data_IF_613281233683
#
_entry.id   IF_613281233683
#
_cell.length_a   1.000
_cell.length_b   1.000
_cell.length_c   1.000
_cell.angle_alpha   90.00
_cell.angle_beta   90.00
_cell.angle_gamma   90.00
#
_symmetry.space_group_name_H-M   'P 1'
#
loop_
_entity.id
_entity.type
_entity.pdbx_description
1 polymer ?
#
# COMPACT_ATOMS: atom_id res chain seq x y z
N UNK A 1 -13.31 -10.63 9.03
CA UNK A 1 -13.83 -9.67 7.65
C UNK A 1 -13.30 -9.98 6.21
N UNK A 2 -13.99 -9.68 5.22
CA UNK A 2 -14.01 -10.57 4.19
C UNK A 2 -12.98 -9.21 2.82
N UNK A 3 -12.81 -8.54 3.45
CA UNK A 3 -11.95 -6.98 3.19
C UNK A 3 -11.26 -7.05 1.89
N UNK A 4 -9.97 -8.26 2.54
CA UNK A 4 -8.69 -8.25 1.97
C UNK A 4 -8.70 -9.25 0.73
N UNK A 5 -10.01 -9.82 0.67
CA UNK A 5 -10.54 -10.58 -0.47
C UNK A 5 -11.26 -10.06 -1.49
N UNK A 6 -12.01 -9.40 -0.97
CA UNK A 6 -12.94 -8.38 -2.13
C UNK A 6 -12.02 -7.08 -2.65
N UNK A 7 -10.65 -6.64 -1.88
CA UNK A 7 -9.40 -5.61 -2.79
C UNK A 7 -8.37 -6.50 -3.88
N UNK A 8 -7.80 -8.00 -3.28
CA UNK A 8 -7.31 -8.93 -4.24
C UNK A 8 -8.57 -9.04 -5.33
N UNK A 9 -9.27 -9.19 -5.17
CA UNK A 9 -10.32 -9.61 -6.50
C UNK A 9 -10.54 -8.24 -7.47
N UNK A 10 -10.49 -7.17 -6.98
CA UNK A 10 -10.61 -5.82 -7.41
C UNK A 10 -9.77 -5.14 -8.10
N UNK A 11 -8.79 -5.56 -7.67
CA UNK A 11 -7.33 -5.55 -8.55
C UNK A 11 -6.76 -6.25 -9.51
N UNK A 12 -7.16 -7.62 -9.01
CA UNK A 12 -7.15 -8.77 -10.22
C UNK A 12 -7.92 -8.73 -11.52
N UNK A 13 -9.44 -7.60 -10.93
CA UNK A 13 -10.13 -7.58 -11.92
C UNK A 13 -9.96 -6.69 -12.95
N UNK A 14 -10.05 -5.08 -12.04
CA UNK A 14 -9.01 -4.01 -12.96
C UNK A 14 -8.14 -3.77 -13.55
N UNK A 15 -7.17 -4.31 -12.77
CA UNK A 15 -5.71 -3.72 -12.72
C UNK A 15 -4.85 -4.87 -12.44
N UNK A 16 -4.62 -5.81 -13.16
CA UNK A 16 -3.92 -6.85 -13.27
C UNK A 16 -2.54 -7.32 -12.61
N UNK A 17 -1.93 -5.82 -13.17
CA UNK A 17 -0.17 -5.02 -13.40
C UNK A 17 -0.30 -4.73 -12.48
N UNK A 18 -0.60 -4.23 -11.13
CA UNK A 18 -0.48 -3.44 -10.11
C UNK A 18 -0.59 -4.14 -9.02
N UNK A 19 -1.02 -6.03 -9.28
CA UNK A 19 -1.40 -6.69 -7.83
C UNK A 19 -0.36 -6.36 -6.97
N UNK A 20 1.21 -5.96 -7.15
CA UNK A 20 2.46 -6.33 -6.07
C UNK A 20 2.35 -4.96 -6.15
N UNK A 21 1.71 -3.75 -6.35
CA UNK A 21 1.86 -2.32 -5.96
C UNK A 21 1.15 -2.15 -4.64
N UNK A 22 -0.03 -3.24 -4.51
CA UNK A 22 -1.59 -2.88 -3.23
C UNK A 22 -0.56 -3.22 -2.39
N UNK A 23 -1.44 -2.56 -1.08
CA UNK A 23 -0.95 -2.72 0.26
C UNK A 23 -1.48 -4.86 0.49
N UNK A 24 -0.26 -5.55 0.45
CA UNK A 24 -0.16 -6.57 1.26
C UNK A 24 -1.10 -6.93 2.82
N UNK A 25 -2.32 -6.70 2.44
CA UNK A 25 -3.17 -6.65 3.71
C UNK A 25 -3.01 -8.23 4.11
N UNK A 26 -2.86 -9.77 3.79
CA UNK A 26 -2.52 -11.07 4.25
C UNK A 26 -1.41 -11.02 5.77
N UNK A 27 0.07 -10.25 5.23
CA UNK A 27 0.65 -10.03 5.90
C UNK A 27 0.59 -9.28 6.86
N UNK A 28 0.21 -8.06 7.12
CA UNK A 28 -0.45 -7.03 7.70
C UNK A 28 -1.34 -7.61 9.02
N UNK A 29 -2.23 -8.25 8.31
CA UNK A 29 -3.13 -9.05 9.36
C UNK A 29 -2.48 -9.91 10.07
N UNK A 30 -1.31 -10.78 9.58
CA UNK A 30 -0.58 -11.84 10.28
C UNK A 30 -0.15 -11.03 11.81
N UNK A 31 0.88 -9.75 11.45
CA UNK A 31 1.36 -9.20 12.21
C UNK A 31 0.11 -8.72 13.49
N UNK A 32 -0.59 -8.44 13.22
CA UNK A 32 -1.36 -7.50 14.29
C UNK A 32 -2.10 -8.68 14.87
N UNK A 33 -2.34 -10.25 14.50
CA UNK A 33 -2.50 -11.28 14.78
C UNK A 33 -1.39 -11.76 15.65
N UNK A 34 -0.19 -11.53 15.91
CA UNK A 34 0.96 -12.10 16.54
C UNK A 34 1.18 -11.03 17.47
N UNK A 35 0.98 -9.75 17.80
CA UNK A 35 0.89 -8.69 18.51
C UNK A 35 -0.33 -9.05 19.45
N UNK A 36 -1.42 -9.29 18.82
CA UNK A 36 -2.58 -9.12 19.76
C UNK A 36 -2.72 -10.52 20.75
N UNK A 37 -1.86 -11.71 19.84
CA UNK A 37 -1.86 -12.91 20.55
C UNK A 37 -0.80 -12.65 21.69
N UNK A 38 0.22 -11.62 21.22
CA UNK A 38 1.34 -11.77 22.40
C UNK A 38 0.85 -10.86 23.83
N UNK A 39 -0.22 -9.67 23.33
CA UNK A 39 -1.33 -9.06 24.39
C UNK A 39 -1.48 -10.11 25.33
N UNK A 40 -2.38 -10.73 24.58
CA UNK A 40 -2.89 -11.92 25.62
C UNK A 40 -2.82 -13.14 26.46
N UNK A 41 -1.57 -13.43 26.31
CA UNK A 41 -0.29 -14.48 27.10
C UNK A 41 0.47 -13.66 27.99
N UNK A 42 0.77 -12.17 27.97
CA UNK A 42 1.72 -11.83 28.60
C UNK A 42 0.96 -10.73 30.01
N UNK A 43 0.03 -11.47 30.57
CA UNK A 43 -0.76 -10.44 32.02
C UNK A 43 0.29 -10.11 33.30
N UNK A 44 1.35 -10.84 32.83
CA UNK A 44 2.37 -11.16 34.54
C UNK A 44 4.05 -10.42 33.55
N UNK A 45 4.59 -9.54 34.41
CA UNK A 45 6.33 -9.53 34.37
C UNK A 45 6.76 -8.25 33.64
N UNK A 46 7.10 -7.38 33.77
CA UNK A 46 8.17 -6.57 32.94
C UNK A 46 9.12 -6.73 31.65
N UNK A 47 9.06 -7.59 31.42
CA UNK A 47 9.19 -8.37 29.87
C UNK A 47 8.21 -8.28 28.88
N UNK A 48 7.06 -8.49 29.06
CA UNK A 48 6.02 -8.44 27.53
C UNK A 48 6.05 -6.76 27.41
N UNK A 49 6.45 -5.88 27.12
CA UNK A 49 6.33 -4.46 27.40
C UNK A 49 7.76 -4.24 26.40
N UNK A 50 8.40 -5.23 26.65
CA UNK A 50 9.79 -5.07 25.87
C UNK A 50 9.65 -5.91 24.25
N UNK A 51 9.19 -6.93 24.82
CA UNK A 51 8.62 -8.08 23.65
C UNK A 51 7.76 -6.95 22.74
N UNK A 52 6.37 -6.75 23.16
CA UNK A 52 5.40 -5.83 22.82
C UNK A 52 6.32 -4.88 22.23
N UNK A 53 6.83 -3.40 22.56
CA UNK A 53 7.91 -2.77 21.84
C UNK A 53 8.59 -3.22 20.31
N UNK A 54 9.32 -4.43 20.60
CA UNK A 54 9.96 -5.30 19.35
C UNK A 54 8.85 -5.37 18.14
N UNK A 55 7.71 -6.11 18.60
CA UNK A 55 6.22 -6.63 17.51
C UNK A 55 6.03 -5.61 16.93
N UNK A 56 5.77 -3.94 17.70
CA UNK A 56 5.38 -3.08 17.25
C UNK A 56 5.94 -2.39 16.57
N UNK A 57 7.47 -1.98 16.46
CA UNK A 57 8.26 -1.52 16.13
C UNK A 57 8.20 -2.53 14.50
N UNK A 58 8.68 -3.45 14.42
CA UNK A 58 7.84 -4.49 13.57
C UNK A 58 7.04 -3.86 12.76
N UNK A 59 5.97 -3.65 12.99
CA UNK A 59 4.73 -3.94 12.40
C UNK A 59 4.96 -2.58 11.92
N UNK A 60 5.06 -1.40 12.33
CA UNK A 60 5.57 0.10 11.84
C UNK A 60 6.49 0.25 10.98
N UNK A 61 7.60 -0.70 10.94
CA UNK A 61 8.68 -0.69 9.74
C UNK A 61 7.90 -1.20 8.73
N UNK A 62 7.13 -2.48 8.79
CA UNK A 62 6.86 -2.88 7.31
C UNK A 62 5.64 -2.15 6.96
N UNK A 63 4.50 -1.33 8.11
CA UNK A 63 3.59 -1.04 7.53
C UNK A 63 4.29 0.27 6.63
N UNK A 64 5.27 1.06 7.01
CA UNK A 64 5.92 2.01 6.07
C UNK A 64 6.60 1.83 5.34
N UNK A 65 6.93 0.95 5.04
CA UNK A 65 7.52 0.31 3.83
C UNK A 65 6.09 -0.25 2.71
N UNK A 66 5.29 -0.23 3.03
CA UNK A 66 4.48 -0.70 2.55
C UNK A 66 3.16 0.16 1.85
N UNK A 67 3.38 1.50 2.59
CA UNK A 67 2.99 2.86 2.74
C UNK A 67 4.22 3.13 1.38
N UNK A 68 4.85 3.42 1.62
CA UNK A 68 6.28 3.74 0.69
C UNK A 68 6.25 3.46 -1.15
N UNK A 69 6.27 2.04 -0.97
CA UNK A 69 5.65 1.42 -2.11
C UNK A 69 4.14 2.23 -2.91
N UNK A 70 3.19 2.30 -2.37
CA UNK A 70 2.33 2.56 -2.30
C UNK A 70 2.33 4.01 -3.14
N UNK A 71 2.73 5.00 -2.29
CA UNK A 71 3.01 6.69 -2.83
C UNK A 71 4.33 6.16 -4.20
N UNK A 72 5.02 5.89 -4.11
CA UNK A 72 6.05 5.46 -5.00
C UNK A 72 5.37 5.18 -6.29
N UNK A 73 4.59 4.17 -6.55
CA UNK A 73 3.70 3.66 -7.27
C UNK A 73 2.65 4.83 -7.74
N UNK A 74 1.69 5.30 -7.02
CA UNK A 74 0.68 6.47 -7.11
C UNK A 74 1.94 7.20 -7.73
N UNK A 75 2.82 8.41 -7.11
CA UNK A 75 3.74 8.72 -7.94
C UNK A 75 3.92 8.53 -9.29
N UNK A 76 4.32 7.73 -9.72
CA UNK A 76 4.88 7.08 -11.23
C UNK A 76 3.59 7.29 -11.78
N UNK A 77 2.50 6.71 -11.74
CA UNK A 77 1.12 6.85 -12.43
C UNK A 77 0.86 7.91 -12.39
N UNK A 78 0.86 9.19 -11.35
CA UNK A 78 -0.16 10.69 -11.52
C UNK A 78 0.85 11.51 -12.67
N UNK A 79 2.33 11.41 -12.20
CA UNK A 79 3.44 11.89 -13.32
C UNK A 79 2.87 10.88 -14.74
N UNK A 80 2.37 9.87 -15.28
CA UNK A 80 2.11 9.39 -16.63
C UNK A 80 0.85 9.59 -16.97
N UNK A 81 -0.02 10.32 -16.14
CA UNK A 81 -1.20 11.32 -16.39
C UNK A 81 -0.96 12.46 -16.73
N UNK A 82 -0.22 13.14 -16.46
CA UNK A 82 -0.40 14.48 -16.10
C UNK A 82 0.61 14.56 -17.68
N UNK A 83 1.82 13.73 -17.93
CA UNK A 83 2.90 14.04 -18.90
C UNK A 83 1.72 13.53 -20.48
N UNK A 84 0.91 12.74 -20.01
CA UNK A 84 0.01 12.31 -21.56
C UNK A 84 -0.89 13.31 -21.80
N UNK A 85 -1.61 13.92 -20.56
CA UNK A 85 -2.34 15.13 -20.64
C UNK A 85 -1.84 16.38 -21.49
N UNK A 86 -0.80 16.38 -21.17
CA UNK A 86 -0.12 17.46 -21.31
C UNK A 86 0.20 17.34 -22.99
N UNK A 87 0.70 16.30 -23.01
CA UNK A 87 1.25 16.10 -24.58
C UNK A 87 0.42 16.15 -25.62
N UNK A 88 -1.05 15.47 -25.14
CA UNK A 88 -2.68 15.84 -25.83
C UNK A 88 -2.59 16.76 -25.82
N UNK A 89 -2.75 17.59 -25.19
CA UNK A 89 -3.09 19.81 -24.93
C UNK A 89 -2.03 20.28 -26.23
N UNK A 90 -0.71 20.08 -26.10
CA UNK A 90 0.07 20.21 -27.29
C UNK A 90 -0.09 20.16 -28.51
N UNK A 91 -0.19 18.73 -28.47
CA UNK A 91 0.02 18.48 -29.96
C UNK A 91 -2.03 18.91 -30.79
N UNK A 92 -2.82 19.13 -29.57
CA UNK A 92 -4.00 19.81 -30.21
C UNK A 92 -3.63 20.97 -30.57
N UNK A 93 -3.22 21.72 -29.65
CA UNK A 93 -2.51 23.46 -29.92
C UNK A 93 -2.12 23.45 -31.24
N UNK A 94 -1.08 22.51 -31.42
CA UNK A 94 -0.15 22.71 -32.91
C UNK A 94 -1.01 22.22 -34.31
N UNK A 95 -1.88 21.71 -34.28
CA UNK A 95 -2.78 21.24 -35.48
C UNK A 95 -3.66 22.56 -35.53
N UNK A 96 -4.10 23.19 -34.16
CA UNK A 96 -5.17 24.53 -34.45
C UNK A 96 -4.53 25.71 -34.89
N UNK A 97 -3.47 25.75 -35.18
CA UNK A 97 -2.35 26.57 -35.73
C UNK A 97 -2.01 26.55 -37.07
N UNK A 98 -2.60 25.11 -37.69
CA UNK A 98 -2.37 24.89 -39.41
C UNK A 98 -3.72 25.35 -40.06
N UNK A 99 -5.07 25.41 -39.37
CA UNK A 99 -6.28 25.80 -40.07
C UNK A 99 -6.90 27.06 -39.68
#
# INVERSE_FOLDING_TARGET
>A
MKFGKRLKQLIQATLPSWRDKYLSYKELKQLVRLLSSSLAVAPSLLDGSLVNGKAEAEFVYFLNNEIDKFNAFYMEQEEDFIIRHKVSRLSASELSLYH
#
